data_IF_062617726040
#
_entry.id   IF_062617726040
#
_cell.length_a   1.000
_cell.length_b   1.000
_cell.length_c   1.000
_cell.angle_alpha   90.00
_cell.angle_beta   90.00
_cell.angle_gamma   90.00
#
_symmetry.space_group_name_H-M   'P 1'
#
loop_
_entity.id
_entity.type
_entity.pdbx_description
1 polymer ?
#
# COMPACT_ATOMS: atom_id res chain seq x y z
N UNK A 1 -25.77 -11.31 6.14
CA UNK A 1 -25.20 -10.29 5.74
C UNK A 1 -23.99 -9.92 4.36
N UNK A 2 -24.12 -8.94 4.17
CA UNK A 2 -22.68 -8.91 2.29
C UNK A 2 -21.96 -8.73 2.94
N UNK A 3 -20.82 -9.68 2.85
CA UNK A 3 -18.98 -9.66 3.68
C UNK A 3 -18.96 -8.46 3.00
N UNK A 4 -17.82 -7.77 4.20
CA UNK A 4 -17.49 -6.67 3.57
C UNK A 4 -15.96 -6.63 3.60
N UNK A 5 -15.12 -6.46 2.46
CA UNK A 5 -13.60 -6.81 2.45
C UNK A 5 -13.18 -4.75 2.82
N UNK A 6 -12.10 -5.08 2.42
CA UNK A 6 -10.82 -4.05 2.68
C UNK A 6 -10.05 -3.92 1.46
N UNK A 7 -9.81 -2.82 0.59
CA UNK A 7 -8.44 -2.73 -0.49
C UNK A 7 -8.10 -1.64 -0.10
N UNK A 8 -6.76 -1.53 -0.20
CA UNK A 8 -5.48 -1.07 -0.02
C UNK A 8 -5.30 -0.80 -1.48
N UNK A 9 -4.72 0.44 -2.04
CA UNK A 9 -4.13 1.02 -3.38
C UNK A 9 -2.79 0.97 -3.48
N UNK A 10 -2.17 0.15 -4.52
CA UNK A 10 -0.96 0.77 -4.59
C UNK A 10 -0.13 2.54 -4.53
N UNK A 11 0.69 2.90 -4.20
CA UNK A 11 1.31 3.59 -3.70
C UNK A 11 2.48 4.18 -3.23
N UNK A 12 3.64 2.92 -3.60
CA UNK A 12 5.03 3.22 -3.25
C UNK A 12 5.37 3.57 -1.83
N UNK A 13 5.47 4.82 -1.13
CA UNK A 13 6.14 5.65 -0.44
C UNK A 13 5.30 6.12 0.24
N UNK A 14 3.80 6.59 -0.43
CA UNK A 14 3.14 7.18 0.62
C UNK A 14 1.94 5.29 0.99
N UNK A 15 2.89 4.84 1.19
CA UNK A 15 2.46 3.55 1.87
C UNK A 15 2.25 3.74 3.45
N UNK A 16 2.95 5.06 4.28
CA UNK A 16 2.61 5.70 5.07
C UNK A 16 1.39 6.06 5.68
N UNK A 17 0.50 6.65 4.33
CA UNK A 17 -0.82 6.67 4.34
C UNK A 17 -1.97 5.59 4.89
N UNK A 18 -1.73 4.64 4.35
CA UNK A 18 -2.88 3.30 4.42
C UNK A 18 -2.21 2.55 5.90
N UNK A 19 -0.75 2.82 6.70
CA UNK A 19 -0.13 2.53 8.01
C UNK A 19 -0.64 3.77 8.94
N UNK A 20 -1.22 4.59 8.61
CA UNK A 20 -2.30 5.45 9.60
C UNK A 20 -3.86 4.94 8.97
N UNK A 21 -4.07 4.86 8.20
CA UNK A 21 -5.48 3.76 7.85
C UNK A 21 -5.73 2.64 8.47
N UNK A 22 -5.12 2.23 8.79
CA UNK A 22 -4.78 0.43 9.39
C UNK A 22 -4.94 1.20 10.84
N UNK A 23 -4.02 1.92 11.44
CA UNK A 23 -3.91 2.38 12.86
C UNK A 23 -4.90 2.77 13.39
N UNK A 24 -5.60 3.51 12.48
CA UNK A 24 -7.64 4.11 12.56
C UNK A 24 -8.49 2.76 12.61
N UNK A 25 -8.28 2.29 11.83
CA UNK A 25 -8.96 0.97 11.61
C UNK A 25 -9.05 0.27 12.52
N UNK A 26 -7.54 -0.33 13.25
CA UNK A 26 -7.40 -1.20 14.47
C UNK A 26 -8.27 -0.72 15.48
N UNK A 27 -7.66 0.41 15.78
CA UNK A 27 -8.14 1.44 17.05
C UNK A 27 -9.85 1.60 17.36
N UNK A 28 -10.23 2.41 15.92
CA UNK A 28 -11.79 2.76 16.44
C UNK A 28 -12.92 1.90 15.53
N UNK A 29 -12.42 1.02 14.48
CA UNK A 29 -13.05 -0.05 13.24
C UNK A 29 -13.05 -0.97 13.89
N UNK A 30 -13.29 -1.54 15.57
CA UNK A 30 -13.09 -2.96 15.62
C UNK A 30 -14.10 -4.00 15.51
N UNK A 31 -15.55 -2.72 16.01
CA UNK A 31 -16.75 -3.64 15.15
C UNK A 31 -17.24 -3.97 13.32
N UNK A 32 -16.27 -3.08 12.60
CA UNK A 32 -16.07 -2.95 11.03
C UNK A 32 -15.05 -4.57 11.13
N UNK A 33 -13.98 -4.50 11.19
CA UNK A 33 -12.96 -5.79 11.46
C UNK A 33 -13.37 -6.82 11.85
N UNK A 34 -14.64 -6.98 12.86
CA UNK A 34 -14.99 -8.19 12.92
C UNK A 34 -15.95 -9.11 12.05
N UNK A 35 -16.42 -7.55 11.25
CA UNK A 35 -17.10 -8.29 9.97
C UNK A 35 -16.48 -8.51 8.36
N UNK A 36 -14.97 -8.13 8.40
CA UNK A 36 -14.16 -7.93 7.20
C UNK A 36 -14.00 -9.31 7.47
N UNK A 37 -14.52 -9.95 6.21
CA UNK A 37 -13.93 -11.19 5.37
C UNK A 37 -12.92 -11.07 4.88
N UNK A 38 -12.39 -10.93 4.11
CA UNK A 38 -11.31 -10.22 3.07
C UNK A 38 -10.98 -9.13 2.72
N UNK A 39 -9.52 -8.99 2.41
CA UNK A 39 -8.27 -7.77 2.75
C UNK A 39 -8.23 -8.12 1.01
N UNK A 40 -7.70 -6.97 0.66
CA UNK A 40 -6.59 -6.93 -0.92
C UNK A 40 -5.98 -5.60 -1.02
N UNK A 41 -5.06 -5.90 -1.91
CA UNK A 41 -4.28 -4.60 -2.32
C UNK A 41 -3.01 -5.00 -3.43
N UNK A 42 -2.25 -3.90 -3.50
CA UNK A 42 -1.57 -3.97 -4.38
C UNK A 42 -0.16 -3.15 -4.11
N UNK A 43 1.26 -3.39 -4.21
CA UNK A 43 2.60 -2.79 -3.37
C UNK A 43 2.29 -2.35 -2.12
N UNK A 44 2.52 -1.16 -1.69
CA UNK A 44 2.46 -0.69 -0.35
C UNK A 44 1.12 -1.36 -0.06
N UNK A 45 -0.12 -1.27 -0.71
CA UNK A 45 -1.03 -1.53 -0.15
C UNK A 45 -1.49 -3.02 0.25
N UNK A 46 -0.78 -3.69 -0.59
CA UNK A 46 -0.78 -4.97 -0.18
C UNK A 46 -0.30 -5.60 1.55
N UNK A 47 0.81 -4.77 1.83
CA UNK A 47 2.20 -4.95 2.63
C UNK A 47 1.32 -4.57 3.95
N UNK A 48 0.38 -3.50 3.69
CA UNK A 48 -0.49 -3.10 4.40
C UNK A 48 -1.65 -4.25 5.02
N UNK A 49 -2.16 -4.46 4.14
CA UNK A 49 -3.28 -5.61 3.99
C UNK A 49 -2.85 -6.32 5.15
N UNK A 50 -1.65 -6.85 4.28
CA UNK A 50 -1.25 -8.33 5.22
C UNK A 50 -1.17 -7.97 6.49
N UNK A 51 -0.35 -6.94 6.83
CA UNK A 51 -0.04 -6.14 8.38
C UNK A 51 -1.31 -5.95 8.99
N UNK A 52 -2.41 -5.80 8.55
CA UNK A 52 -3.87 -5.49 9.34
C UNK A 52 -4.39 -6.45 9.38
N UNK A 53 -4.27 -7.79 8.87
CA UNK A 53 -5.16 -8.90 8.46
C UNK A 53 -4.14 -9.99 9.87
N UNK A 54 -2.46 -10.06 9.87
CA UNK A 54 -2.24 -11.22 10.44
C UNK A 54 -1.64 -10.07 11.95
N UNK A 55 -1.14 -9.33 12.08
CA UNK A 55 -0.37 -8.51 13.12
C UNK A 55 -0.48 -7.06 13.36
N UNK A 56 -2.06 -6.60 14.09
CA UNK A 56 -1.95 -5.19 13.79
C UNK A 56 -1.40 -4.42 14.67
N UNK A 57 -1.00 -5.16 15.84
CA UNK A 57 -0.32 -4.27 16.89
C UNK A 57 1.19 -4.15 16.85
N UNK A 58 1.96 -4.87 14.96
CA UNK A 58 3.24 -4.40 14.92
C UNK A 58 3.21 -3.11 13.76
N UNK A 59 1.46 -2.43 14.42
CA UNK A 59 1.82 -1.12 12.65
C UNK A 59 3.17 0.31 12.88
N UNK A 60 3.07 -0.06 14.55
CA UNK A 60 4.06 0.80 15.27
C UNK A 60 5.44 0.47 14.43
N UNK A 61 5.46 -0.59 14.07
CA UNK A 61 7.00 -1.39 14.09
C UNK A 61 7.17 -0.94 12.43
N UNK A 62 5.93 -1.30 11.34
CA UNK A 62 5.86 -0.66 10.31
C UNK A 62 6.24 0.58 10.02
N UNK A 63 6.09 1.83 10.65
CA UNK A 63 5.68 3.22 10.42
C UNK A 63 7.46 3.48 10.47
N UNK A 64 7.79 2.89 11.82
CA UNK A 64 9.61 3.11 12.05
C UNK A 64 10.24 2.30 10.69
N UNK A 65 9.96 1.48 10.42
CA UNK A 65 10.64 0.49 9.45
C UNK A 65 10.30 1.77 8.07
N UNK A 66 9.24 2.05 7.47
CA UNK A 66 8.94 2.84 6.78
C UNK A 66 9.80 4.06 6.78
N UNK A 67 9.61 5.12 7.99
CA UNK A 67 10.59 5.95 8.19
C UNK A 67 12.13 5.72 7.74
N UNK A 68 12.70 4.48 8.18
CA UNK A 68 13.95 4.08 8.34
C UNK A 68 14.39 3.76 6.65
N UNK A 69 13.56 3.31 6.19
CA UNK A 69 13.78 2.85 4.80
C UNK A 69 13.63 3.69 3.63
N UNK A 70 12.66 5.06 3.88
CA UNK A 70 12.65 6.39 3.22
C UNK A 70 14.01 7.38 3.65
N UNK A 71 14.40 7.22 4.83
CA UNK A 71 15.59 7.85 5.29
C UNK A 71 16.66 7.44 4.84
N UNK A 72 16.95 5.84 4.96
CA UNK A 72 18.22 5.60 4.16
C UNK A 72 17.95 5.93 2.11
N UNK A 73 16.59 5.90 1.58
CA UNK A 73 16.74 5.87 -0.09
C UNK A 73 17.05 7.48 -0.37
N UNK A 74 17.02 8.13 0.68
CA UNK A 74 17.00 10.10 0.64
C UNK A 74 18.58 10.27 0.87
N UNK A 75 19.06 9.11 1.02
CA UNK A 75 20.76 9.70 1.55
C UNK A 75 21.33 9.07 0.47
N UNK A 76 20.82 8.13 -0.58
CA UNK A 76 21.60 7.85 -1.67
C UNK A 76 21.25 8.94 -2.98
N UNK A 77 22.73 9.23 -3.77
CA UNK A 77 22.54 9.74 -4.79
C UNK A 77 21.72 9.69 -5.66
N UNK A 78 21.16 8.80 -6.00
CA UNK A 78 20.25 8.35 -7.08
C UNK A 78 19.08 7.93 -6.48
N UNK A 79 19.00 7.95 -5.19
CA UNK A 79 17.80 7.01 -4.54
C UNK A 79 18.42 5.44 -4.46
N UNK A 80 16.75 4.80 -4.93
CA UNK A 80 16.58 3.21 -5.04
C UNK A 80 17.47 2.54 -6.27
N UNK A 81 17.63 3.51 -7.14
CA UNK A 81 18.50 2.99 -8.30
C UNK A 81 19.67 2.77 -8.00
N UNK A 82 20.40 3.61 -7.06
CA UNK A 82 21.63 3.94 -6.84
C UNK A 82 22.96 2.54 -6.90
N UNK A 83 23.51 2.48 -7.72
CA UNK A 83 24.35 1.39 -8.10
C UNK A 83 24.84 0.66 -6.35
N UNK A 84 24.53 -0.43 -6.47
CA UNK A 84 25.26 -1.62 -4.94
C UNK A 84 23.69 -1.59 -4.37
N UNK A 85 23.00 -0.57 -4.01
CA UNK A 85 21.67 -0.59 -3.44
C UNK A 85 20.70 -1.63 -3.48
N UNK A 86 20.12 -2.34 -2.82
CA UNK A 86 19.18 -3.53 -3.17
C UNK A 86 18.38 -3.14 -2.57
N UNK A 87 17.54 -2.50 -3.23
CA UNK A 87 15.82 -1.77 -2.28
C UNK A 87 14.73 -3.63 -2.09
N UNK A 88 15.37 -4.61 -2.53
CA UNK A 88 14.45 -5.70 -2.42
C UNK A 88 14.80 -6.54 -1.10
N UNK A 89 16.02 -6.78 -0.75
CA UNK A 89 16.39 -7.25 0.12
C UNK A 89 15.84 -6.44 1.27
N UNK A 90 16.47 -5.13 1.01
CA UNK A 90 16.16 -4.49 2.32
C UNK A 90 14.35 -4.64 2.66
N UNK A 91 13.38 -4.24 1.77
CA UNK A 91 12.17 -4.36 1.87
C UNK A 91 11.84 -6.31 2.64
N UNK A 92 12.43 -6.96 1.80
CA UNK A 92 12.68 -8.25 2.59
C UNK A 92 12.76 -8.28 3.90
N UNK A 93 13.90 -7.76 3.93
CA UNK A 93 14.29 -8.25 5.87
C UNK A 93 12.91 -7.23 6.49
N UNK A 94 12.43 -6.65 6.10
CA UNK A 94 11.62 -5.40 7.18
C UNK A 94 10.34 -6.50 6.70
N UNK A 95 9.65 -7.32 5.98
CA UNK A 95 8.73 -7.95 5.74
C UNK A 95 9.21 -9.14 6.94
N UNK A 96 10.17 -9.95 6.56
CA UNK A 96 10.99 -10.83 7.63
C UNK A 96 10.73 -10.71 9.11
N UNK A 97 11.42 -9.31 9.50
CA UNK A 97 11.20 -8.88 10.85
C UNK A 97 9.63 -8.51 11.45
N UNK A 98 8.65 -7.95 10.49
CA UNK A 98 7.37 -7.43 11.15
C UNK A 98 6.37 -9.25 11.24
N UNK A 99 6.24 -9.37 10.21
CA UNK A 99 5.36 -10.85 10.03
C UNK A 99 5.36 -12.33 10.80
N UNK A 100 4.60 -12.29 11.07
CA UNK A 100 4.63 -13.82 12.21
C UNK A 100 5.03 -14.75 11.52
N UNK A 101 5.32 -16.14 11.75
CA UNK A 101 5.62 -17.06 11.45
C UNK A 101 4.63 -18.14 10.76
N UNK A 102 3.31 -17.75 11.18
CA UNK A 102 2.07 -18.13 10.23
C UNK A 102 1.57 -16.98 9.58
N UNK A 103 2.24 -16.61 9.08
CA UNK A 103 1.52 -15.54 8.29
C UNK A 103 0.53 -15.83 6.66
N UNK A 104 1.11 -16.80 6.69
CA UNK A 104 1.17 -17.25 5.31
C UNK A 104 -0.51 -18.66 5.57
N UNK A 105 -0.82 -19.18 6.84
CA UNK A 105 -2.42 -19.73 7.69
C UNK A 105 -2.75 -18.55 7.53
N UNK A 106 -2.85 -17.32 8.12
CA UNK A 106 -3.74 -16.44 8.85
C UNK A 106 -4.08 -16.07 7.25
N UNK A 107 -3.20 -15.48 6.46
CA UNK A 107 -4.10 -14.99 5.16
C UNK A 107 -4.70 -16.01 4.63
N UNK A 108 -4.35 -17.13 4.49
CA UNK A 108 -5.04 -18.21 3.37
C UNK A 108 -6.32 -17.62 2.83
N UNK A 109 -6.89 -17.57 1.45
CA UNK A 109 -8.46 -17.47 1.22
C UNK A 109 -8.99 -16.14 1.79
N UNK A 110 -7.68 -15.48 2.20
CA UNK A 110 -8.47 -14.58 2.95
C UNK A 110 -7.99 -12.76 2.67
N UNK A 111 -6.47 -13.08 2.32
CA UNK A 111 -6.11 -11.66 1.17
C UNK A 111 -5.66 -11.98 -0.06
N UNK A 112 -5.64 -11.05 -1.01
CA UNK A 112 -5.67 -11.44 -2.71
C UNK A 112 -4.83 -9.97 -2.85
N UNK A 113 -3.60 -10.16 -3.18
CA UNK A 113 -1.86 -9.75 -3.64
C UNK A 113 -2.30 -9.45 -4.79
N UNK A 114 -2.36 -8.20 -5.84
CA UNK A 114 -2.51 -7.98 -6.85
C UNK A 114 -1.22 -8.12 -7.13
N UNK A 115 -0.82 -8.76 -9.00
CA UNK A 115 0.57 -8.81 -8.95
C UNK A 115 0.25 -8.51 -10.44
N UNK A 116 1.28 -8.37 -11.29
CA UNK A 116 1.27 -8.13 -13.01
C UNK A 116 2.03 -8.89 -13.49
N UNK A 117 2.05 -10.15 -14.40
CA UNK A 117 2.79 -10.58 -15.12
C UNK A 117 3.70 -10.08 -15.98
N UNK A 118 4.59 -10.91 -16.10
CA UNK A 118 5.70 -9.99 -17.18
C UNK A 118 5.19 -10.42 -18.67
N UNK A 119 5.26 -11.71 -18.27
CA UNK A 119 5.21 -12.85 -20.02
C UNK A 119 3.97 -12.02 -20.62
N UNK A 120 2.94 -11.89 -19.90
CA UNK A 120 1.12 -11.84 -20.74
C UNK A 120 0.67 -10.08 -20.44
N UNK A 121 1.72 -9.80 -19.51
CA UNK A 121 0.75 -8.54 -19.04
C UNK A 121 -0.48 -8.19 -18.55
N UNK A 122 -0.59 -9.32 -17.94
CA UNK A 122 -2.00 -9.75 -17.37
C UNK A 122 -1.86 -9.43 -15.92
N UNK A 123 -3.21 -8.97 -14.95
CA UNK A 123 -2.77 -8.66 -13.60
C UNK A 123 -3.30 -10.25 -13.15
N UNK A 124 -3.21 -10.75 -12.02
CA UNK A 124 -3.58 -11.92 -10.91
C UNK A 124 -3.58 -11.61 -9.71
N UNK A 125 -4.57 -12.24 -9.28
CA UNK A 125 -4.91 -11.83 -7.54
C UNK A 125 -4.47 -13.45 -7.07
N UNK A 126 -3.37 -13.23 -5.86
CA UNK A 126 -2.90 -14.40 -5.24
C UNK A 126 -3.72 -13.83 -4.05
N UNK A 127 -4.38 -15.35 -3.76
CA UNK A 127 -4.95 -15.61 -2.21
C UNK A 127 -4.53 -16.66 -1.84
N UNK A 128 -3.55 -18.04 -2.29
CA UNK A 128 -3.29 -19.00 -1.73
C UNK A 128 -1.76 -19.24 -1.61
N UNK A 129 -1.36 -19.74 -0.50
CA UNK A 129 0.16 -19.29 -0.38
C UNK A 129 0.74 -20.95 0.90
N UNK A 130 1.55 -21.51 0.26
CA UNK A 130 1.77 -22.68 0.49
C UNK A 130 2.64 -22.28 1.78
N UNK A 131 3.41 -21.87 2.13
CA UNK A 131 4.38 -21.02 3.15
C UNK A 131 4.21 -19.75 3.23
N UNK A 132 5.33 -19.13 4.54
CA UNK A 132 5.77 -17.76 4.63
C UNK A 132 6.39 -17.25 3.55
N UNK A 133 7.37 -17.92 2.87
CA UNK A 133 8.33 -17.32 2.08
C UNK A 133 6.85 -17.37 0.51
N UNK A 134 6.57 -18.01 -0.28
CA UNK A 134 5.41 -17.80 -0.72
C UNK A 134 4.76 -16.62 -0.57
N UNK A 135 4.03 -16.33 0.58
CA UNK A 135 3.54 -15.26 0.89
C UNK A 135 4.76 -13.96 0.78
N UNK A 136 5.96 -14.01 1.10
CA UNK A 136 6.71 -12.69 0.93
C UNK A 136 7.36 -12.77 -0.01
N UNK A 137 7.60 -13.85 -1.42
CA UNK A 137 7.64 -13.69 -2.83
C UNK A 137 6.66 -12.76 -3.33
N UNK A 138 5.28 -13.58 -3.10
CA UNK A 138 4.34 -12.67 -3.79
C UNK A 138 4.24 -11.34 -3.26
N UNK A 139 4.01 -10.86 -1.96
CA UNK A 139 4.60 -9.56 -1.71
C UNK A 139 5.47 -8.51 -2.12
N UNK A 140 6.18 -9.38 -2.07
CA UNK A 140 7.53 -8.67 -3.13
C UNK A 140 7.63 -8.48 -4.34
N UNK A 141 6.96 -9.45 -5.13
CA UNK A 141 6.54 -9.45 -6.78
C UNK A 141 5.38 -8.60 -6.45
N UNK A 142 4.53 -8.17 -6.09
CA UNK A 142 3.63 -7.23 -5.78
C UNK A 142 4.16 -5.61 -5.83
N UNK A 143 5.49 -5.60 -4.97
CA UNK A 143 6.07 -4.49 -4.51
C UNK A 143 7.25 -3.98 -5.48
N UNK A 144 7.29 -5.19 -6.79
CA UNK A 144 8.51 -4.95 -7.60
C UNK A 144 8.02 -4.16 -9.08
N UNK A 145 8.63 -2.70 -8.59
CA UNK A 145 9.11 -2.07 -9.68
C UNK A 145 9.43 -1.58 -11.18
N UNK A 146 9.35 -2.51 -12.08
CA UNK A 146 10.40 -2.16 -13.15
C UNK A 146 11.99 -1.30 -12.94
N UNK A 147 13.10 -1.51 -13.15
CA UNK A 147 14.20 -0.32 -13.04
C UNK A 147 13.92 0.54 -11.78
N UNK A 148 13.25 0.46 -11.08
CA UNK A 148 13.13 1.24 -9.79
C UNK A 148 13.60 0.56 -8.70
N UNK A 149 13.25 -0.72 -8.80
CA UNK A 149 13.18 -1.79 -7.48
C UNK A 149 14.42 -2.93 -8.39
N UNK A 150 14.67 -2.74 -9.13
CA UNK A 150 16.29 -3.80 -9.37
C UNK A 150 15.78 -4.25 -11.24
N UNK A 151 16.42 -4.99 -11.51
CA UNK A 151 16.14 -5.48 -13.19
C UNK A 151 15.65 -7.03 -13.42
N UNK A 152 16.00 -7.49 -12.19
CA UNK A 152 15.28 -8.93 -12.24
C UNK A 152 13.56 -9.11 -12.05
N UNK A 153 12.95 -9.20 -12.17
CA UNK A 153 11.57 -9.37 -11.85
C UNK A 153 11.80 -10.70 -10.84
N UNK A 154 10.79 -10.67 -9.78
CA UNK A 154 10.33 -11.40 -8.94
C UNK A 154 10.36 -13.12 -9.41
N UNK A 155 10.76 -14.47 -9.55
CA UNK A 155 10.19 -15.46 -9.65
C UNK A 155 9.47 -15.98 -8.94
N UNK A 156 8.32 -16.53 -8.88
CA UNK A 156 7.03 -17.19 -8.39
C UNK A 156 6.41 -18.33 -9.29
N UNK A 157 6.47 -19.60 -8.96
CA UNK A 157 5.68 -21.08 -9.71
C UNK A 157 6.00 -21.24 -10.93
N UNK A 158 7.06 -20.67 -11.80
CA UNK A 158 7.93 -20.93 -13.07
C UNK A 158 7.45 -19.37 -14.12
N UNK A 159 6.72 -18.62 -13.25
CA UNK A 159 6.52 -16.84 -14.38
C UNK A 159 7.42 -16.28 -13.60
N UNK A 160 7.04 -14.63 -14.00
CA UNK A 160 7.85 -13.77 -13.63
C UNK A 160 6.71 -12.53 -13.20
N UNK A 161 7.22 -11.85 -12.12
CA UNK A 161 6.07 -11.18 -11.79
C UNK A 161 6.57 -9.65 -11.36
N UNK A 162 5.73 -8.89 -11.20
CA UNK A 162 6.08 -7.69 -10.96
C UNK A 162 4.75 -6.59 -10.59
N UNK A 163 5.00 -5.33 -10.12
CA UNK A 163 4.27 -4.86 -9.20
C UNK A 163 2.63 -4.81 -9.90
N UNK A 164 1.69 -5.28 -8.84
CA UNK A 164 0.24 -5.09 -9.50
C UNK A 164 -0.16 -3.68 -9.79
N UNK A 165 0.13 -2.45 -9.04
CA UNK A 165 -0.07 -1.75 -9.36
C UNK A 165 -0.10 -1.06 -10.63
N UNK A 166 0.84 -1.61 -11.60
CA UNK A 166 0.54 -1.30 -12.91
C UNK A 166 -0.20 -1.71 -13.71
N UNK A 167 -1.19 -3.01 -12.99
CA UNK A 167 -2.16 -3.17 -14.37
C UNK A 167 -3.63 -3.22 -13.43
N UNK A 168 -3.38 -3.01 -11.90
CA UNK A 168 -4.97 -3.34 -11.00
C UNK A 168 -4.33 -3.15 -9.80
N UNK A 169 -4.35 -1.58 -9.23
CA UNK A 169 -3.60 -0.91 -8.06
C UNK A 169 -4.45 -0.85 -7.12
N UNK A 170 -5.55 -0.81 -7.68
CA UNK A 170 -6.76 -1.25 -6.03
C UNK A 170 -7.83 -2.31 -6.54
N UNK A 171 -7.45 -3.26 -5.73
CA UNK A 171 -8.04 -4.59 -6.80
C UNK A 171 -9.91 -4.45 -5.61
N UNK A 172 -10.84 -4.28 -6.28
CA UNK A 172 -12.19 -4.66 -5.90
C UNK A 172 -12.27 -6.00 -6.14
N UNK A 173 -12.55 -6.67 -4.74
CA UNK A 173 -13.32 -8.38 -4.83
C UNK A 173 -14.83 -8.28 -5.32
N UNK A 174 -14.87 -9.58 -6.39
CA UNK A 174 -16.33 -9.83 -7.13
C UNK A 174 -17.32 -10.02 -6.26
N UNK A 175 -17.37 -10.53 -5.00
CA UNK A 175 -18.28 -11.00 -3.79
C UNK A 175 -18.42 -10.03 -2.61
N UNK A 176 -19.47 -9.35 -2.58
CA UNK A 176 -19.48 -8.83 -0.74
C UNK A 176 -18.83 -6.61 -1.51
N UNK A 177 -19.37 -6.32 -0.55
CA UNK A 177 -18.82 -4.50 -0.43
C UNK A 177 -17.38 -4.37 -0.17
N UNK A 178 -16.74 -4.06 -1.08
CA UNK A 178 -14.78 -4.02 -1.15
C UNK A 178 -14.38 -2.54 -0.77
N UNK A 179 -14.96 -1.92 0.68
CA UNK A 179 -14.61 -0.37 0.77
C UNK A 179 -12.88 -0.34 0.53
N UNK A 180 -12.69 1.19 -0.19
CA UNK A 180 -11.56 1.26 -1.24
C UNK A 180 -10.69 2.50 0.12
N UNK A 181 -9.46 2.28 0.53
CA UNK A 181 -8.40 3.12 0.95
C UNK A 181 -7.27 3.61 -0.27
N UNK A 182 -6.73 4.92 -0.06
CA UNK A 182 -6.49 5.31 -1.28
C UNK A 182 -5.57 6.21 -0.45
N UNK A 183 -4.27 6.81 -0.90
CA UNK A 183 -4.05 8.24 -0.73
C UNK A 183 -4.29 9.33 -1.91
N UNK A 184 -5.02 8.38 -2.40
CA UNK A 184 -4.82 9.47 -3.92
C UNK A 184 -6.64 10.24 -3.56
N UNK A 185 -6.69 11.19 -4.26
CA UNK A 185 -8.35 11.63 -4.11
C UNK A 185 -8.98 10.91 -5.32
N UNK A 186 -9.97 11.01 -4.32
CA UNK A 186 -11.09 10.43 -5.78
C UNK A 186 -12.17 9.86 -4.99
N UNK A 187 -13.65 9.41 -6.14
CA UNK A 187 -14.43 8.72 -5.76
C UNK A 187 -14.58 7.23 -4.94
N UNK A 188 -13.41 7.34 -3.55
CA UNK A 188 -13.09 5.95 -2.99
C UNK A 188 -13.81 6.49 -1.64
N UNK A 189 -13.80 5.37 -0.45
CA UNK A 189 -13.85 5.44 0.38
C UNK A 189 -13.60 5.83 1.95
N UNK A 190 -12.52 6.00 1.83
CA UNK A 190 -11.16 6.43 2.70
C UNK A 190 -9.82 7.09 1.87
N UNK A 191 -10.15 8.33 1.58
CA UNK A 191 -9.19 9.01 0.79
C UNK A 191 -8.99 11.17 1.78
N UNK A 192 -7.99 10.71 0.45
CA UNK A 192 -8.24 12.80 0.92
C UNK A 192 -9.46 13.21 0.35
N UNK A 193 -9.92 14.49 0.94
CA UNK A 193 -10.78 15.68 0.58
C UNK A 193 -10.13 16.67 0.32
N UNK A 194 -9.37 17.13 -1.04
CA UNK A 194 -8.89 18.23 -1.84
C UNK A 194 -10.35 19.25 -1.97
N UNK A 195 -9.57 20.40 -2.19
CA UNK A 195 -11.13 21.42 -2.28
C UNK A 195 -10.71 21.71 -3.83
N UNK A 196 -11.50 22.65 -4.15
CA UNK A 196 -11.74 22.63 -5.56
C UNK A 196 -11.50 22.36 -7.01
N UNK A 197 -12.74 21.38 -6.52
CA UNK A 197 -13.32 20.27 -7.67
C UNK A 197 -13.05 20.55 -9.07
N UNK A 198 -12.75 20.23 -9.95
CA UNK A 198 -13.18 20.31 -11.19
C UNK A 198 -13.54 18.65 -11.88
N UNK A 199 -14.26 17.98 -11.70
CA UNK A 199 -14.70 16.58 -12.36
C UNK A 199 -14.44 16.38 -13.84
N UNK A 200 -13.03 15.57 -13.46
CA UNK A 200 -12.15 15.09 -14.32
C UNK A 200 -11.07 14.13 -13.80
N UNK A 201 -11.60 12.88 -13.98
CA UNK A 201 -11.42 11.74 -14.17
C UNK A 201 -9.96 10.54 -15.13
N UNK A 202 -9.17 10.03 -14.56
CA UNK A 202 -8.84 9.37 -15.51
C UNK A 202 -8.32 7.54 -15.01
N UNK A 203 -8.54 6.85 -15.85
CA UNK A 203 -8.79 5.23 -15.42
C UNK A 203 -7.19 5.44 -15.82
N UNK A 204 -6.49 5.06 -14.57
CA UNK A 204 -5.28 4.29 -14.57
C UNK A 204 -5.43 3.35 -13.98
N UNK A 205 -4.50 2.03 -14.22
CA UNK A 205 -4.95 0.44 -13.39
C UNK A 205 -6.06 0.36 -12.69
N UNK A 206 -7.02 0.24 -13.33
CA UNK A 206 -8.37 0.54 -12.70
C UNK A 206 -8.84 1.00 -11.19
N UNK A 207 -7.80 2.16 -11.04
CA UNK A 207 -8.35 3.15 -10.20
C UNK A 207 -8.66 4.34 -11.19
N UNK A 208 -10.02 5.17 -10.37
CA UNK A 208 -10.51 6.31 -10.89
C UNK A 208 -9.16 7.65 -10.02
N UNK A 209 -8.13 8.09 -10.92
CA UNK A 209 -7.35 9.22 -10.71
C UNK A 209 -7.76 10.23 -10.60
N UNK A 210 -8.43 11.24 -9.43
CA UNK A 210 -8.63 12.93 -10.04
C UNK A 210 -7.49 13.73 -10.85
N UNK A 211 -7.64 13.77 -11.56
CA UNK A 211 -6.32 15.52 -12.34
C UNK A 211 -6.31 16.42 -11.44
N UNK A 212 -5.98 16.14 -10.53
CA UNK A 212 -5.86 17.38 -9.73
C UNK A 212 -4.37 17.54 -9.40
N UNK A 213 -3.67 19.06 -9.42
CA UNK A 213 -1.70 18.90 -8.80
C UNK A 213 -1.42 18.36 -8.41
N UNK A 214 -2.28 18.59 -6.83
CA UNK A 214 -1.98 17.61 -5.84
C UNK A 214 -1.71 15.90 -5.84
N UNK A 215 -2.72 15.38 -6.78
CA UNK A 215 -2.55 13.64 -7.10
C UNK A 215 -1.39 13.54 -7.93
N UNK A 216 -1.01 14.52 -9.22
CA UNK A 216 0.33 14.57 -9.87
C UNK A 216 1.55 14.69 -8.44
N UNK A 217 1.54 15.54 -7.66
CA UNK A 217 2.80 15.63 -6.94
C UNK A 217 2.79 14.45 -5.96
N UNK A 218 1.25 13.66 -5.35
CA UNK A 218 1.34 12.37 -4.83
C UNK A 218 1.88 11.33 -5.56
N UNK A 219 1.71 11.66 -7.09
CA UNK A 219 2.06 10.41 -7.87
C UNK A 219 3.60 10.84 -8.02
N UNK A 220 3.76 11.47 -7.94
CA UNK A 220 5.25 11.88 -7.65
C UNK A 220 6.36 11.53 -6.62
N UNK A 221 5.29 11.91 -5.72
CA UNK A 221 5.78 11.43 -3.97
C UNK A 221 5.64 9.67 -3.45
N UNK A 222 5.29 9.20 -4.94
CA UNK A 222 4.48 7.61 -4.80
C UNK A 222 6.25 7.28 -5.17
N UNK A 223 6.95 7.76 -6.44
CA UNK A 223 7.91 7.24 -7.01
C UNK A 223 9.27 7.56 -6.62
N UNK A 224 9.34 9.02 -6.02
CA UNK A 224 10.53 9.79 -5.50
C UNK A 224 10.32 10.40 -4.24
N UNK A 225 10.81 10.35 -3.14
CA UNK A 225 10.64 10.70 -1.62
C UNK A 225 11.29 11.72 -2.08
N UNK A 226 10.70 12.81 -2.16
CA UNK A 226 11.42 14.49 -2.49
C UNK A 226 12.25 14.80 -1.34
N UNK A 227 13.40 14.69 -1.42
CA UNK A 227 14.71 16.10 -0.46
C UNK A 227 13.55 17.07 0.36
N UNK A 228 14.03 17.25 1.60
CA UNK A 228 13.41 18.00 2.27
C UNK A 228 13.44 19.71 2.23
N UNK A 229 13.96 20.09 1.22
CA UNK A 229 14.20 21.38 0.49
C UNK A 229 13.74 22.09 -0.75
N UNK A 230 12.77 21.24 -1.21
CA UNK A 230 11.30 21.79 -2.27
C UNK A 230 10.27 21.62 -1.58
N UNK A 231 8.84 22.35 -2.33
CA UNK A 231 8.29 22.18 -1.91
C UNK A 231 7.28 20.93 -1.17
N UNK A 232 7.60 19.48 -1.64
CA UNK A 232 6.94 18.45 -1.27
C UNK A 232 7.72 18.20 0.49
N UNK A 233 8.02 18.61 1.05
CA UNK A 233 8.37 19.18 2.36
C UNK A 233 7.39 19.56 3.32
N UNK A 234 6.73 20.73 2.36
CA UNK A 234 5.06 21.36 3.11
C UNK A 234 4.47 20.21 2.97
N UNK A 235 4.25 19.39 1.84
CA UNK A 235 2.65 18.72 1.88
C UNK A 235 3.30 17.80 2.93
N UNK A 236 3.93 16.74 3.40
CA UNK A 236 4.28 15.85 3.97
C UNK A 236 4.28 16.33 5.78
N UNK A 237 4.83 17.66 5.90
CA UNK A 237 4.56 18.68 6.98
C UNK A 237 3.23 18.79 7.22
N UNK A 238 1.91 19.11 6.06
CA UNK A 238 0.62 19.03 6.03
C UNK A 238 -0.05 18.13 6.31
N UNK A 239 0.25 16.54 5.70
CA UNK A 239 -0.05 15.37 5.77
C UNK A 239 0.25 15.27 7.24
N UNK A 240 1.16 15.35 7.85
CA UNK A 240 1.56 14.86 9.84
C UNK A 240 0.83 15.77 10.32
N UNK A 241 0.57 16.88 10.23
CA UNK A 241 -0.31 18.31 11.04
C UNK A 241 -1.86 18.38 10.48
N UNK A 242 -2.58 18.10 9.49
CA UNK A 242 -3.60 16.98 9.15
C UNK A 242 -4.10 15.95 10.42
N UNK A 243 -3.22 15.54 9.72
CA UNK A 243 -3.40 13.93 10.82
C UNK A 243 -3.09 14.10 12.50
N UNK A 244 -2.36 14.66 12.95
CA UNK A 244 -2.42 15.47 14.53
C UNK A 244 -3.57 16.22 14.22
N UNK A 245 -4.01 16.85 13.63
CA UNK A 245 -5.13 17.77 13.74
C UNK A 245 -6.53 17.02 13.91
N UNK A 246 -6.64 15.65 13.03
CA UNK A 246 -7.99 15.07 12.71
C UNK A 246 -7.30 13.95 14.17
N UNK A 247 -6.60 13.55 14.47
CA UNK A 247 -6.74 12.90 16.11
C UNK A 247 -7.49 14.31 17.03
N UNK A 248 -7.85 15.35 17.07
CA UNK A 248 -8.50 16.16 17.93
C UNK A 248 -9.95 16.04 17.62
N UNK A 249 -10.23 16.27 16.15
CA UNK A 249 -11.64 15.79 15.72
C UNK A 249 -12.12 14.51 15.60
N UNK A 250 -11.60 13.19 15.68
CA UNK A 250 -12.25 11.99 15.87
C UNK A 250 -12.81 12.01 17.48
N UNK A 251 -12.86 12.54 18.43
CA UNK A 251 -14.10 12.98 19.30
C UNK A 251 -15.36 12.86 19.01
N UNK A 252 -15.89 12.89 17.48
CA UNK A 252 -17.39 13.33 17.77
C UNK A 252 -17.76 11.84 16.22
N UNK A 253 -17.36 10.96 17.08
CA UNK A 253 -18.24 9.87 16.66
C UNK A 253 -19.32 9.46 17.60
N UNK A 254 -21.28 9.51 17.94
CA UNK A 254 -21.56 9.11 19.07
C UNK A 254 -21.32 7.63 19.30
N UNK A 255 -21.37 7.78 21.05
CA UNK A 255 -21.02 6.31 21.56
C UNK A 255 -22.26 5.05 21.69
#
# INVERSE_FOLDING_TARGET
MKHINLSFAACGFLGIYHLGAAAALYRHGKKLLKVVKDYAGASAGSLAATVLLTVPDNIEKCEQFTYGFAEEIRKLDFGAVTPGYDFMKRLREGIESILPSNAHEIVENRLYVSVTNVRNGRNYLFSSFASREDLIKVLLASSFIPVYAGMKPVEYKGEKWVDGGLTNGLPVLPAGRTVTISPFSGRLDICPQDKGRVDLYVKLAKQDIMLFLTDFYRSIASFVMMKENTEGSRLIIAIKKNFIRKKKECCLWPT
#
